data_IF_653691959543
#
_entry.id   IF_653691959543
#
_cell.length_a   1.000
_cell.length_b   1.000
_cell.length_c   1.000
_cell.angle_alpha   90.00
_cell.angle_beta   90.00
_cell.angle_gamma   90.00
#
_symmetry.space_group_name_H-M   'P 1'
#
loop_
_entity.id
_entity.type
_entity.pdbx_description
1 polymer ?
#
# COMPACT_ATOMS: atom_id res chain seq x y z
N UNK A 1 -16.01 12.85 -8.45
CA UNK A 1 -15.67 13.89 -9.34
C UNK A 1 -14.84 14.37 -10.27
N UNK A 2 -13.74 13.75 -10.30
CA UNK A 2 -12.12 13.95 -10.78
C UNK A 2 -11.97 13.44 -12.47
N UNK A 3 -12.32 11.69 -12.44
CA UNK A 3 -12.36 11.56 -13.45
C UNK A 3 -13.22 11.63 -14.85
N UNK A 4 -15.18 12.02 -14.37
CA UNK A 4 -16.06 12.63 -15.13
C UNK A 4 -15.21 13.94 -15.72
N UNK A 5 -14.58 14.71 -14.93
CA UNK A 5 -14.24 15.75 -15.15
C UNK A 5 -13.11 15.82 -16.50
N UNK A 6 -11.94 14.96 -16.08
CA UNK A 6 -11.35 14.92 -17.63
C UNK A 6 -11.91 13.97 -17.99
N UNK A 7 -12.65 13.20 -18.53
CA UNK A 7 -13.65 12.79 -19.65
C UNK A 7 -13.99 13.74 -20.41
N UNK A 8 -14.90 14.72 -19.62
CA UNK A 8 -15.50 15.83 -20.50
C UNK A 8 -14.14 16.82 -20.85
N UNK A 9 -12.91 16.84 -20.08
CA UNK A 9 -11.92 18.20 -20.72
C UNK A 9 -11.28 17.27 -22.15
N UNK A 10 -11.40 15.88 -22.03
CA UNK A 10 -10.65 15.16 -23.39
C UNK A 10 -12.01 15.13 -24.08
N UNK A 11 -12.93 15.13 -24.05
CA UNK A 11 -13.99 14.78 -25.14
C UNK A 11 -13.95 16.49 -25.76
N UNK A 12 -14.11 17.32 -24.65
CA UNK A 12 -14.10 18.86 -25.13
C UNK A 12 -13.21 19.36 -26.05
N UNK A 13 -11.49 18.80 -25.49
CA UNK A 13 -10.62 18.90 -26.69
C UNK A 13 -10.91 18.55 -28.06
N UNK A 14 -11.24 17.19 -27.81
CA UNK A 14 -11.64 16.26 -29.08
C UNK A 14 -12.57 17.09 -30.16
N UNK A 15 -13.88 17.60 -29.34
CA UNK A 15 -14.13 18.68 -30.01
C UNK A 15 -14.04 19.12 -30.76
N UNK A 16 -13.33 20.46 -29.96
CA UNK A 16 -12.43 21.26 -30.62
C UNK A 16 -11.68 21.38 -31.73
N UNK A 17 -10.57 19.68 -31.56
CA UNK A 17 -9.87 19.23 -32.69
C UNK A 17 -10.45 19.00 -33.65
N UNK A 18 -11.51 18.20 -33.38
CA UNK A 18 -12.50 18.58 -34.93
C UNK A 18 -13.11 19.02 -35.71
N UNK A 19 -13.53 20.54 -35.07
CA UNK A 19 -13.69 21.66 -35.39
C UNK A 19 -12.74 22.36 -36.18
N UNK A 20 -11.16 22.17 -35.92
CA UNK A 20 -10.22 22.61 -36.45
C UNK A 20 -9.97 21.92 -37.55
N UNK A 21 -9.77 20.22 -37.75
CA UNK A 21 -9.41 19.70 -38.69
C UNK A 21 -10.27 19.35 -39.76
N UNK A 22 -10.54 19.71 -40.84
CA UNK A 22 -11.52 19.19 -41.64
C UNK A 22 -10.52 18.22 -42.77
N UNK A 23 -8.90 17.60 -42.22
CA UNK A 23 -7.74 17.36 -42.80
C UNK A 23 -7.33 16.31 -41.79
N UNK A 24 -7.12 14.88 -42.16
CA UNK A 24 -6.60 13.85 -41.68
C UNK A 24 -7.13 12.82 -40.74
N UNK A 25 -7.59 11.69 -41.16
CA UNK A 25 -8.01 10.11 -40.38
C UNK A 25 -7.27 10.13 -39.61
N UNK A 26 -6.16 10.11 -39.24
CA UNK A 26 -4.99 9.69 -38.05
C UNK A 26 -5.65 10.36 -36.53
N UNK A 27 -6.24 11.64 -36.43
CA UNK A 27 -5.91 12.50 -35.24
C UNK A 27 -7.35 11.72 -34.60
N UNK A 28 -8.46 11.60 -35.01
CA UNK A 28 -9.79 10.87 -34.81
C UNK A 28 -9.55 9.33 -33.97
N UNK A 29 -8.52 8.46 -34.33
CA UNK A 29 -8.26 7.36 -34.41
C UNK A 29 -7.49 7.35 -32.71
N UNK A 30 -6.58 8.44 -32.47
CA UNK A 30 -5.69 8.72 -31.58
C UNK A 30 -6.85 9.07 -30.17
N UNK A 31 -7.56 10.25 -30.44
CA UNK A 31 -8.87 10.50 -29.95
C UNK A 31 -9.72 9.53 -29.00
N UNK A 32 -10.20 8.99 -30.27
CA UNK A 32 -11.04 7.86 -29.97
C UNK A 32 -10.27 6.50 -28.87
N UNK A 33 -9.29 6.15 -29.53
CA UNK A 33 -8.84 4.98 -28.36
C UNK A 33 -7.93 5.86 -26.86
N UNK A 34 -8.00 6.94 -26.86
CA UNK A 34 -7.87 7.68 -25.48
C UNK A 34 -9.11 7.75 -24.83
N UNK A 35 -10.35 8.01 -25.40
CA UNK A 35 -11.42 8.13 -25.02
C UNK A 35 -11.71 7.18 -24.70
N UNK A 36 -11.55 5.83 -25.19
CA UNK A 36 -12.21 3.94 -24.83
C UNK A 36 -11.17 3.87 -23.45
N UNK A 37 -9.60 4.44 -23.45
CA UNK A 37 -8.90 3.67 -22.54
C UNK A 37 -9.57 4.62 -21.39
N UNK A 38 -9.71 5.81 -21.15
CA UNK A 38 -10.25 7.01 -19.93
C UNK A 38 -11.66 6.16 -19.75
N UNK A 39 -12.42 5.58 -20.65
CA UNK A 39 -13.79 5.19 -20.21
C UNK A 39 -13.81 3.85 -19.24
N UNK A 40 -13.00 3.02 -20.11
CA UNK A 40 -12.26 1.86 -19.32
C UNK A 40 -12.20 1.72 -18.20
N UNK A 41 -11.19 3.08 -17.58
CA UNK A 41 -10.59 3.48 -16.56
C UNK A 41 -11.51 3.75 -15.41
N UNK A 42 -12.49 5.18 -15.76
CA UNK A 42 -13.20 5.36 -15.38
C UNK A 42 -14.58 4.11 -15.04
N UNK A 43 -14.69 3.44 -15.77
CA UNK A 43 -15.73 2.62 -15.29
C UNK A 43 -14.80 1.30 -14.11
N UNK A 44 -14.01 0.85 -14.41
CA UNK A 44 -12.94 -0.03 -13.34
C UNK A 44 -12.74 1.23 -11.95
N UNK A 45 -12.23 2.54 -12.00
CA UNK A 45 -12.11 3.16 -11.21
C UNK A 45 -13.28 3.69 -10.76
N UNK A 46 -14.57 3.72 -11.51
CA UNK A 46 -15.87 4.10 -10.89
C UNK A 46 -16.40 2.52 -9.95
N UNK A 47 -16.74 1.73 -10.33
CA UNK A 47 -16.26 0.44 -9.79
C UNK A 47 -15.64 0.33 -8.20
N UNK A 48 -14.78 0.26 -8.54
CA UNK A 48 -13.66 0.36 -7.11
C UNK A 48 -14.21 1.28 -6.26
N UNK A 49 -14.25 2.95 -6.58
CA UNK A 49 -14.94 3.87 -6.05
C UNK A 49 -16.26 3.64 -5.25
N UNK A 50 -17.09 2.89 -6.02
CA UNK A 50 -18.02 2.70 -5.30
C UNK A 50 -18.31 1.82 -4.36
N UNK A 51 -17.24 0.33 -4.52
CA UNK A 51 -16.86 -0.55 -3.19
C UNK A 51 -15.91 0.41 -1.99
N UNK A 52 -15.08 1.30 -2.61
CA UNK A 52 -14.25 1.87 -1.60
C UNK A 52 -15.29 3.30 -1.02
N UNK A 53 -16.45 3.78 -1.29
CA UNK A 53 -17.10 5.07 -0.81
C UNK A 53 -18.79 3.77 -0.49
N UNK A 54 -18.51 2.50 0.07
CA UNK A 54 -19.45 1.80 0.99
C UNK A 54 -20.73 1.70 0.37
N UNK A 55 -21.10 2.06 -1.16
CA UNK A 55 -21.75 2.10 -2.10
C UNK A 55 -22.62 0.41 -2.51
N UNK A 56 -23.66 0.28 -2.60
CA UNK A 56 -24.43 -1.00 -2.46
C UNK A 56 -23.99 -2.13 -3.81
N UNK A 57 -22.83 -1.51 -4.71
CA UNK A 57 -22.69 -2.55 -5.75
C UNK A 57 -21.46 -3.57 -5.40
N UNK A 58 -20.72 -3.30 -4.13
CA UNK A 58 -20.25 -4.47 -3.70
C UNK A 58 -20.12 -5.86 -2.95
N UNK A 59 -21.54 -5.62 -2.78
CA UNK A 59 -22.40 -6.24 -2.01
C UNK A 59 -21.99 -8.00 -2.48
N UNK A 60 -21.27 -8.61 -2.15
CA UNK A 60 -20.95 -10.20 -2.06
C UNK A 60 -22.15 -9.92 -0.98
N UNK A 61 -22.64 -11.39 -1.27
CA UNK A 61 -24.41 -11.40 -0.38
C UNK A 61 -23.86 -11.80 1.05
N UNK A 62 -22.55 -12.44 1.42
CA UNK A 62 -22.21 -12.37 2.42
C UNK A 62 -20.43 -11.78 2.28
N UNK A 63 -20.36 -11.17 4.07
CA UNK A 63 -19.26 -10.51 3.94
C UNK A 63 -18.33 -11.76 4.19
N UNK A 64 -16.88 -11.21 3.16
CA UNK A 64 -16.26 -12.20 3.47
C UNK A 64 -15.33 -12.60 4.88
N UNK A 65 -14.74 -13.95 5.06
CA UNK A 65 -13.48 -13.57 6.64
C UNK A 65 -12.04 -13.86 6.39
N UNK A 66 -11.99 -13.72 4.41
CA UNK A 66 -11.12 -13.90 4.16
C UNK A 66 -10.84 -13.95 2.76
N UNK A 67 -9.74 -13.68 2.42
CA UNK A 67 -9.11 -13.51 1.05
C UNK A 67 -7.36 -14.05 0.41
N UNK A 68 -6.96 -14.43 -0.57
CA UNK A 68 -5.69 -14.94 -1.01
C UNK A 68 -5.55 -14.37 -2.44
N UNK A 69 -4.43 -13.93 -2.18
CA UNK A 69 -4.24 -13.00 -3.69
C UNK A 69 -2.70 -14.30 -4.18
N UNK A 70 -2.42 -14.30 -5.50
CA UNK A 70 -0.97 -14.79 -5.84
C UNK A 70 -0.48 -13.65 -6.51
N UNK A 71 0.19 -12.68 -5.82
CA UNK A 71 0.49 -11.65 -6.71
C UNK A 71 1.34 -11.70 -8.04
N UNK A 72 0.87 -11.30 -9.24
CA UNK A 72 1.88 -11.35 -10.86
C UNK A 72 1.76 -12.93 -10.91
N UNK A 73 0.89 -13.53 -10.69
CA UNK A 73 0.68 -15.19 -11.02
C UNK A 73 -0.93 -15.39 -11.39
N UNK A 74 -0.98 -16.79 -11.86
CA UNK A 74 -2.31 -17.23 -12.11
C UNK A 74 -2.74 -17.97 -10.63
N UNK A 75 -3.90 -18.36 -10.86
CA UNK A 75 -4.53 -19.21 -9.38
C UNK A 75 -3.75 -20.23 -9.17
N UNK A 76 -3.56 -20.34 -8.15
CA UNK A 76 -3.18 -21.60 -7.61
C UNK A 76 -3.46 -22.15 -6.27
N UNK A 77 -3.59 -23.17 -5.77
CA UNK A 77 -3.76 -23.85 -4.21
C UNK A 77 -2.14 -24.27 -3.85
N UNK A 78 -2.06 -23.86 -2.58
CA UNK A 78 -1.06 -23.97 -1.89
C UNK A 78 -0.89 -25.38 -1.37
N UNK A 79 -0.18 -26.35 -0.65
CA UNK A 79 -0.23 -27.70 -0.11
C UNK A 79 -0.75 -27.54 1.63
N UNK A 80 -0.99 -26.24 1.86
CA UNK A 80 -1.62 -25.88 3.21
C UNK A 80 -3.43 -25.92 2.50
N UNK A 81 -3.76 -25.94 1.64
CA UNK A 81 -5.25 -26.08 0.92
C UNK A 81 -5.35 -24.21 0.94
N UNK A 82 -4.87 -23.45 0.74
CA UNK A 82 -5.31 -21.86 0.77
C UNK A 82 -5.51 -21.69 -1.09
N UNK A 83 -6.30 -21.58 -1.29
CA UNK A 83 -6.74 -21.20 -2.84
C UNK A 83 -6.26 -19.61 -3.09
N UNK A 84 -5.20 -19.25 -3.54
CA UNK A 84 -4.69 -18.00 -4.08
C UNK A 84 -5.46 -17.56 -5.13
N UNK A 85 -6.05 -16.32 -5.62
CA UNK A 85 -6.62 -16.07 -6.46
C UNK A 85 -5.63 -15.35 -7.37
N UNK A 86 -5.78 -15.32 -8.60
CA UNK A 86 -5.17 -15.17 -10.05
C UNK A 86 -5.16 -13.72 -10.00
N UNK A 87 -4.13 -13.27 -9.73
CA UNK A 87 -3.06 -11.65 -10.11
C UNK A 87 -2.26 -11.50 -10.95
N UNK A 88 -2.32 -12.28 -13.17
CA UNK A 88 -1.48 -12.29 -13.60
C UNK A 88 -1.99 -11.03 -14.83
N UNK A 89 -2.79 -10.49 -14.21
CA UNK A 89 -3.46 -8.62 -15.22
C UNK A 89 -1.90 -8.42 -15.47
N UNK A 90 -2.00 -7.78 -16.26
CA UNK A 90 -1.37 -7.01 -16.89
C UNK A 90 -1.66 -5.49 -16.43
N UNK A 91 -0.59 -4.99 -16.07
CA UNK A 91 -0.70 -3.23 -15.13
C UNK A 91 0.01 -2.76 -15.99
N UNK A 92 -0.18 -1.09 -16.13
CA UNK A 92 0.32 -0.31 -16.74
C UNK A 92 0.87 0.54 -15.26
N UNK A 93 1.69 1.63 -15.81
CA UNK A 93 2.10 2.49 -15.01
C UNK A 93 1.32 3.61 -14.08
N UNK A 94 0.51 3.31 -14.19
CA UNK A 94 -0.91 3.79 -13.33
C UNK A 94 -1.76 2.98 -13.83
N UNK A 95 -2.41 2.21 -12.79
CA UNK A 95 -3.68 1.15 -12.85
C UNK A 95 -3.95 0.74 -11.80
N UNK A 96 -5.22 0.23 -11.98
CA UNK A 96 -5.89 -0.24 -11.20
C UNK A 96 -6.57 -2.01 -11.79
N UNK A 97 -6.93 -3.20 -11.16
CA UNK A 97 -7.70 -3.98 -11.70
C UNK A 97 -8.20 -4.39 -10.23
N UNK A 98 -9.51 -5.05 -9.94
CA UNK A 98 -10.53 -5.94 -9.50
C UNK A 98 -10.48 -7.10 -10.26
N UNK A 99 -10.44 -8.28 -9.00
CA UNK A 99 -10.91 -9.20 -9.07
C UNK A 99 -12.32 -9.55 -9.84
N UNK A 100 -12.94 -10.60 -9.90
CA UNK A 100 -14.15 -10.91 -10.95
C UNK A 100 -15.39 -10.78 -10.29
N UNK A 101 -15.18 -11.13 -8.55
CA UNK A 101 -16.04 -11.27 -7.63
C UNK A 101 -15.67 -10.33 -7.06
N UNK A 102 -15.06 -9.18 -6.92
CA UNK A 102 -15.11 -8.08 -6.41
C UNK A 102 -14.57 -8.69 -4.69
N UNK A 103 -13.97 -9.60 -4.28
CA UNK A 103 -13.00 -9.82 -3.17
C UNK A 103 -11.82 -9.00 -2.99
N UNK A 104 -11.41 -8.49 -4.40
CA UNK A 104 -10.25 -7.99 -3.99
C UNK A 104 -9.86 -6.89 -4.80
N UNK A 105 -8.74 -5.90 -4.92
CA UNK A 105 -8.68 -5.27 -5.66
C UNK A 105 -6.89 -5.03 -5.45
N UNK A 106 -6.34 -4.59 -6.92
CA UNK A 106 -4.85 -4.59 -6.98
C UNK A 106 -4.44 -2.45 -7.65
N UNK A 107 -3.90 -1.93 -6.98
CA UNK A 107 -3.16 -0.88 -7.92
C UNK A 107 -1.77 -0.57 -7.46
N UNK A 108 -1.17 -0.38 -9.22
CA UNK A 108 -0.29 0.13 -9.33
C UNK A 108 0.11 1.25 -9.84
N UNK A 109 0.92 2.31 -8.88
CA UNK A 109 1.68 3.60 -9.77
C UNK A 109 3.21 3.91 -9.69
N UNK A 110 3.28 4.78 -10.83
CA UNK A 110 4.90 4.50 -11.17
C UNK A 110 5.42 4.14 -12.42
N UNK A 111 6.60 4.63 -13.39
CA UNK A 111 6.99 3.80 -14.41
C UNK A 111 8.59 3.35 -14.25
N UNK A 112 8.78 2.25 -14.84
CA UNK A 112 10.47 1.84 -14.53
C UNK A 112 11.06 2.49 -15.84
N UNK A 113 12.13 3.46 -15.02
CA UNK A 113 13.16 3.91 -15.85
C UNK A 113 14.20 3.57 -17.13
N UNK A 114 14.19 3.60 -17.96
CA UNK A 114 14.97 2.52 -19.09
C UNK A 114 15.07 0.99 -18.70
N UNK A 115 13.72 0.27 -19.00
CA UNK A 115 13.72 -0.87 -19.04
C UNK A 115 13.40 -1.03 -20.63
N UNK A 116 14.56 -1.82 -20.78
CA UNK A 116 14.77 -1.85 -22.26
C UNK A 116 13.84 -2.75 -23.10
N UNK A 117 13.40 -3.83 -22.33
CA UNK A 117 12.15 -4.17 -23.02
C UNK A 117 10.89 -4.09 -22.40
N UNK A 118 10.58 -2.40 -21.71
CA UNK A 118 9.22 -2.02 -21.40
C UNK A 118 9.13 -2.26 -20.20
N UNK A 119 8.15 -1.27 -19.52
CA UNK A 119 7.53 -1.60 -18.66
C UNK A 119 6.88 -3.32 -17.74
N UNK A 120 7.95 -4.21 -16.80
CA UNK A 120 7.35 -4.87 -16.58
C UNK A 120 7.11 -4.83 -14.80
N UNK A 121 5.53 -5.31 -14.46
CA UNK A 121 4.87 -5.30 -13.70
C UNK A 121 5.17 -6.76 -12.78
N UNK A 122 5.48 -7.82 -12.95
CA UNK A 122 5.76 -9.36 -13.20
C UNK A 122 6.44 -9.68 -13.16
N UNK A 123 7.37 -10.32 -12.03
CA UNK A 123 8.57 -10.63 -12.14
C UNK A 123 8.28 -12.59 -11.85
N UNK A 124 8.93 -13.04 -12.56
CA UNK A 124 9.10 -14.52 -12.52
C UNK A 124 10.55 -15.49 -12.01
N UNK A 125 10.99 -16.85 -11.60
CA UNK A 125 12.08 -17.46 -11.95
C UNK A 125 11.45 -18.93 -11.95
N UNK A 126 12.41 -19.33 -12.78
CA UNK A 126 12.30 -21.16 -12.77
C UNK A 126 12.87 -22.35 -11.88
N UNK A 127 14.05 -21.05 -10.96
CA UNK A 127 15.06 -21.76 -9.99
C UNK A 127 13.60 -22.10 -8.68
N UNK A 128 14.61 -23.52 -8.11
CA UNK A 128 13.59 -23.56 -7.02
C UNK A 128 13.51 -22.89 -5.69
N UNK A 129 12.51 -22.44 -5.25
CA UNK A 129 12.50 -21.30 -4.27
C UNK A 129 12.62 -22.41 -2.28
N UNK A 130 13.67 -22.22 -2.05
CA UNK A 130 14.39 -23.22 -0.83
C UNK A 130 13.66 -22.42 0.47
N UNK A 131 13.22 -22.79 1.69
CA UNK A 131 12.49 -22.46 3.01
C UNK A 131 11.17 -22.73 2.78
N UNK A 132 10.71 -23.10 1.83
CA UNK A 132 9.28 -23.28 1.57
C UNK A 132 9.01 -25.11 1.10
N UNK A 133 7.84 -25.79 1.27
CA UNK A 133 7.64 -27.19 0.28
C UNK A 133 6.85 -27.16 -0.75
N UNK A 134 5.81 -25.17 -0.62
CA UNK A 134 5.25 -24.40 -1.97
C UNK A 134 5.92 -23.60 -2.59
N UNK A 135 7.26 -24.23 -3.36
CA UNK A 135 8.08 -23.55 -4.21
C UNK A 135 7.43 -22.96 -5.57
N UNK A 136 6.09 -23.30 -5.88
CA UNK A 136 5.36 -22.40 -7.04
C UNK A 136 4.59 -21.14 -6.51
N UNK A 137 4.43 -21.43 -5.29
CA UNK A 137 3.50 -19.84 -4.56
C UNK A 137 4.68 -18.45 -4.71
N UNK A 138 6.13 -18.86 -4.81
CA UNK A 138 6.72 -17.91 -4.73
C UNK A 138 7.56 -17.50 -6.14
N UNK A 139 7.64 -18.16 -6.92
CA UNK A 139 8.28 -18.07 -8.65
C UNK A 139 7.68 -17.12 -9.08
N UNK A 140 6.47 -16.58 -9.12
CA UNK A 140 6.10 -15.14 -9.80
C UNK A 140 5.80 -14.55 -8.15
N UNK A 141 5.86 -12.95 -9.07
CA UNK A 141 6.13 -11.55 -7.82
C UNK A 141 5.39 -10.81 -8.34
N UNK A 142 4.53 -10.04 -7.72
CA UNK A 142 4.20 -8.54 -8.62
C UNK A 142 5.00 -7.79 -7.65
N UNK A 143 5.69 -6.87 -8.76
CA UNK A 143 6.54 -5.66 -8.52
C UNK A 143 5.75 -4.37 -9.04
N UNK A 144 6.65 -3.00 -7.92
CA UNK A 144 6.10 -1.78 -8.65
C UNK A 144 7.57 -0.63 -8.35
N UNK A 145 7.80 0.14 -9.38
CA UNK A 145 8.44 1.40 -9.48
C UNK A 145 8.64 1.95 -8.02
N UNK A 146 7.07 2.23 -7.50
CA UNK A 146 6.99 3.57 -6.64
C UNK A 146 5.77 2.49 -5.87
N UNK A 147 4.27 2.61 -5.89
CA UNK A 147 3.10 2.54 -4.95
C UNK A 147 2.54 0.78 -5.30
N UNK A 148 2.48 -0.24 -4.81
CA UNK A 148 1.78 -1.40 -4.89
C UNK A 148 0.95 -1.24 -3.85
N UNK A 149 -0.59 -1.09 -4.10
CA UNK A 149 -1.63 -1.62 -2.61
C UNK A 149 -2.66 -2.37 -3.56
N UNK A 150 -2.69 -3.41 -2.37
CA UNK A 150 -3.83 -4.18 -2.57
C UNK A 150 -4.81 -4.09 -1.45
N UNK A 151 -5.89 -4.23 -2.11
CA UNK A 151 -7.20 -4.45 -1.28
C UNK A 151 -8.25 -5.47 -1.16
N UNK A 152 -8.63 -5.77 0.19
CA UNK A 152 -9.59 -7.17 0.28
C UNK A 152 -10.66 -6.22 0.82
N UNK A 153 -12.19 -6.58 -0.46
CA UNK A 153 -13.15 -5.68 -0.24
C UNK A 153 -13.89 -6.58 0.11
N UNK A 154 -15.42 -5.62 0.85
CA UNK A 154 -16.68 -6.63 1.58
C UNK A 154 -16.10 -7.74 2.13
N UNK A 155 -15.23 -6.83 3.39
CA UNK A 155 -14.66 -8.03 4.79
C UNK A 155 -15.59 -7.77 5.22
N UNK A 156 -15.94 -9.34 6.37
CA UNK A 156 -16.39 -8.49 8.37
C UNK A 156 -15.31 -7.26 8.80
N UNK A 157 -16.22 -6.82 9.38
CA UNK A 157 -15.77 -5.93 10.82
C UNK A 157 -14.65 -7.00 11.76
N UNK A 158 -13.34 -6.45 11.98
CA UNK A 158 -12.77 -7.38 13.49
C UNK A 158 -11.69 -7.31 12.33
N UNK A 159 -11.13 -8.38 13.72
CA UNK A 159 -9.39 -8.58 13.67
C UNK A 159 -8.89 -9.34 12.78
N UNK A 160 -8.16 -9.30 11.96
CA UNK A 160 -7.69 -10.13 10.86
C UNK A 160 -6.11 -10.21 11.52
N UNK A 161 -5.89 -11.93 10.84
CA UNK A 161 -4.25 -12.44 11.08
C UNK A 161 -3.94 -11.92 9.03
N UNK A 162 -2.84 -11.04 9.05
CA UNK A 162 -2.73 -11.37 7.90
C UNK A 162 -1.29 -11.94 7.55
N UNK A 163 -0.78 -12.67 6.42
CA UNK A 163 0.48 -13.44 6.32
C UNK A 163 1.07 -13.01 4.72
N UNK A 164 2.13 -11.95 4.44
CA UNK A 164 2.54 -11.66 3.48
C UNK A 164 3.69 -12.62 3.19
N UNK A 165 3.89 -12.60 1.77
CA UNK A 165 4.69 -14.14 1.57
C UNK A 165 5.56 -13.52 0.03
N UNK A 166 6.74 -13.62 0.69
CA UNK A 166 7.71 -13.20 -0.09
C UNK A 166 8.70 -13.59 -0.07
N UNK A 167 9.91 -13.28 -1.88
CA UNK A 167 10.79 -14.64 -2.14
C UNK A 167 11.71 -13.51 -2.86
N UNK A 168 12.87 -13.02 -2.52
CA UNK A 168 13.76 -11.88 -3.70
C UNK A 168 13.75 -12.58 -4.61
N UNK A 169 13.61 -12.73 -5.92
CA UNK A 169 13.98 -13.83 -7.15
C UNK A 169 14.87 -12.78 -8.51
N UNK A 170 15.03 -11.66 -8.08
CA UNK A 170 15.72 -10.95 -8.68
C UNK A 170 17.30 -10.64 -8.70
N UNK A 171 17.58 -10.07 -7.61
CA UNK A 171 18.41 -10.04 -6.69
C UNK A 171 19.35 -11.40 -6.36
N UNK A 172 20.10 -11.84 -7.26
CA UNK A 172 20.69 -13.19 -6.75
C UNK A 172 21.62 -13.04 -5.23
N UNK A 173 22.26 -13.94 -5.12
CA UNK A 173 23.65 -14.01 -4.29
C UNK A 173 24.72 -14.42 -5.17
N UNK A 174 25.24 -13.54 -5.88
CA UNK A 174 26.13 -13.76 -6.59
C UNK A 174 27.32 -12.54 -5.44
N UNK A 175 28.39 -13.45 -6.14
CA UNK A 175 29.80 -12.93 -5.72
C UNK A 175 30.08 -11.69 -6.35
N UNK A 176 29.87 -11.80 -7.40
CA UNK A 176 29.81 -10.61 -8.66
C UNK A 176 29.16 -9.12 -7.82
N UNK A 177 29.43 -7.98 -8.93
CA UNK A 177 28.60 -6.58 -8.57
C UNK A 177 27.31 -6.62 -8.55
N UNK A 178 26.55 -7.66 -9.35
CA UNK A 178 25.25 -8.23 -9.17
C UNK A 178 24.59 -8.69 -8.08
N UNK A 179 25.37 -8.93 -7.08
CA UNK A 179 24.65 -9.21 -5.88
C UNK A 179 25.01 -8.45 -4.85
N UNK A 180 25.52 -7.14 -5.30
CA UNK A 180 25.39 -5.76 -4.24
C UNK A 180 23.71 -5.44 -4.71
N UNK A 181 23.01 -5.79 -5.18
CA UNK A 181 21.76 -5.47 -5.57
C UNK A 181 20.98 -5.68 -3.81
N UNK A 182 20.32 -4.29 -3.48
CA UNK A 182 19.61 -4.21 -2.45
C UNK A 182 18.01 -3.30 -2.74
N UNK A 183 16.54 -4.43 -2.80
CA UNK A 183 16.08 -4.33 -2.84
C UNK A 183 15.35 -3.59 -1.06
N UNK A 184 14.92 -2.45 -0.89
CA UNK A 184 14.45 -1.85 0.33
C UNK A 184 13.05 -1.20 0.11
N UNK A 185 12.06 -1.22 0.81
CA UNK A 185 10.69 -0.29 0.74
C UNK A 185 9.98 -1.00 1.70
N UNK A 186 9.11 0.02 2.08
CA UNK A 186 8.45 0.00 3.11
C UNK A 186 6.70 -1.04 3.20
N UNK A 187 6.50 -1.28 4.43
CA UNK A 187 4.98 -1.94 4.34
C UNK A 187 4.38 -1.28 5.26
N UNK A 188 3.20 -0.69 4.69
CA UNK A 188 1.75 -0.07 5.34
C UNK A 188 0.63 -1.20 5.32
N UNK A 189 0.01 -1.68 6.56
CA UNK A 189 -1.29 -2.30 6.98
C UNK A 189 -2.60 -1.09 7.38
N UNK A 190 -3.36 -1.24 7.14
CA UNK A 190 -4.45 -0.25 7.18
C UNK A 190 -3.93 1.36 7.77
N UNK A 191 -2.75 1.65 6.56
CA UNK A 191 -2.31 3.53 7.21
C UNK A 191 -1.03 3.27 8.22
N UNK A 192 -0.60 1.88 8.85
CA UNK A 192 0.26 1.76 9.60
C UNK A 192 1.48 1.31 8.84
N UNK A 193 2.77 1.44 9.19
CA UNK A 193 4.12 1.57 8.89
C UNK A 193 4.67 0.49 9.57
N UNK A 194 3.97 -1.14 9.29
CA UNK A 194 4.16 -2.02 9.91
C UNK A 194 6.22 -2.81 9.33
N UNK A 195 6.46 -2.80 8.53
CA UNK A 195 7.85 -2.85 8.35
C UNK A 195 8.43 -1.38 7.55
N UNK A 196 9.79 -1.15 7.71
CA UNK A 196 10.51 -0.16 7.35
C UNK A 196 11.71 -0.77 6.53
N UNK A 197 12.22 -0.05 5.45
CA UNK A 197 13.87 -0.38 4.78
C UNK A 197 13.43 -1.54 4.41
N UNK A 198 12.38 -2.68 4.22
CA UNK A 198 12.45 -4.11 4.37
C UNK A 198 13.02 -4.86 3.18
N UNK A 199 14.38 -5.70 3.58
CA UNK A 199 14.87 -6.06 2.57
C UNK A 199 14.52 -7.55 2.40
N UNK A 200 13.77 -8.25 1.75
CA UNK A 200 13.37 -9.90 2.02
C UNK A 200 14.99 -10.81 1.87
N UNK A 201 15.95 -10.47 1.30
CA UNK A 201 16.97 -10.83 0.97
C UNK A 201 17.69 -11.23 2.33
N UNK A 202 17.95 -10.19 2.76
CA UNK A 202 18.56 -9.99 4.15
C UNK A 202 17.85 -10.39 5.28
N UNK A 203 16.55 -10.61 5.44
CA UNK A 203 15.72 -11.48 6.25
C UNK A 203 15.09 -13.01 5.80
N UNK A 204 15.46 -13.11 4.92
CA UNK A 204 15.10 -14.40 4.55
C UNK A 204 16.92 -15.36 4.46
N UNK A 205 17.78 -14.28 4.77
CA UNK A 205 19.12 -14.63 4.88
C UNK A 205 19.22 -14.89 3.45
N UNK A 206 18.79 -15.19 2.04
CA UNK A 206 19.72 -15.82 0.96
C UNK A 206 18.31 -15.13 -0.01
N UNK A 207 18.78 -14.67 -1.51
CA UNK A 207 18.12 -14.34 -2.73
C UNK A 207 17.01 -16.38 -2.62
N UNK A 208 15.87 -16.33 -3.42
CA UNK A 208 15.55 -17.42 -3.64
C UNK A 208 14.58 -18.34 -2.41
N UNK A 209 14.77 -17.20 -1.53
CA UNK A 209 14.26 -18.34 -0.34
C UNK A 209 12.86 -17.77 0.15
N UNK A 210 11.49 -18.25 0.64
CA UNK A 210 10.22 -18.50 0.73
C UNK A 210 11.08 -17.45 2.05
N UNK A 211 10.00 -16.31 2.61
CA UNK A 211 9.54 -15.22 3.92
C UNK A 211 8.71 -14.81 4.00
N UNK A 212 7.47 -15.58 5.43
CA UNK A 212 6.39 -15.36 5.25
C UNK A 212 6.39 -14.11 6.49
N UNK A 213 6.02 -13.10 6.42
CA UNK A 213 5.43 -11.80 7.68
C UNK A 213 4.39 -11.89 8.21
N UNK A 214 4.36 -12.30 9.08
CA UNK A 214 2.68 -12.24 9.87
C UNK A 214 2.45 -10.61 10.53
N UNK A 215 1.66 -10.32 10.97
CA UNK A 215 0.54 -9.10 10.85
C UNK A 215 -0.53 -9.56 11.66
N UNK A 216 -1.15 -8.46 12.56
CA UNK A 216 -2.66 -8.21 12.61
C UNK A 216 -3.29 -7.42 12.42
N UNK A 217 -4.40 -7.34 12.08
CA UNK A 217 -5.31 -5.56 11.68
C UNK A 217 -6.11 -5.34 11.83
N UNK A 218 -7.11 -4.88 12.21
CA UNK A 218 -8.45 -4.55 12.60
C UNK A 218 -8.99 -3.85 10.93
N UNK A 219 -10.04 -4.24 10.18
CA UNK A 219 -11.02 -4.07 9.59
C UNK A 219 -12.33 -3.09 10.40
N UNK A 220 -12.55 -1.86 9.70
CA UNK A 220 -13.39 -1.23 10.46
C UNK A 220 -14.31 -0.60 9.53
N UNK A 221 -14.12 -0.48 8.32
CA UNK A 221 -14.94 0.10 6.81
C UNK A 221 -15.21 -1.38 5.78
N UNK A 222 -15.26 -2.35 6.28
CA UNK A 222 -14.88 -3.35 5.33
C UNK A 222 -13.88 -3.81 4.15
N UNK A 223 -12.47 -3.12 4.50
CA UNK A 223 -11.77 -2.99 3.67
C UNK A 223 -10.79 -3.18 4.32
N UNK A 224 -9.91 -3.73 4.06
CA UNK A 224 -8.06 -3.77 4.47
C UNK A 224 -7.43 -3.13 3.27
N UNK A 225 -6.80 -2.49 3.50
CA UNK A 225 -5.65 -1.70 2.74
C UNK A 225 -4.35 -2.08 2.86
N UNK A 226 -3.35 -3.27 1.79
CA UNK A 226 -2.15 -3.04 2.28
C UNK A 226 -1.43 -2.31 1.17
N UNK A 227 -0.47 -1.74 1.79
CA UNK A 227 0.87 -0.85 1.23
C UNK A 227 1.96 -0.86 1.05
N UNK A 228 2.49 -1.44 -0.18
CA UNK A 228 4.03 -1.75 -0.11
C UNK A 228 4.42 -0.47 -1.17
N UNK A 229 5.47 0.17 -0.30
CA UNK A 229 5.91 1.66 -1.13
C UNK A 229 7.24 1.46 -1.21
N UNK A 230 7.74 1.97 -2.16
CA UNK A 230 9.01 2.55 -2.27
C UNK A 230 9.55 3.68 -2.34
N UNK A 231 10.14 4.25 -1.26
CA UNK A 231 10.58 5.79 -0.88
C UNK A 231 12.04 6.05 -1.47
N UNK A 232 12.63 5.56 -2.79
CA UNK A 232 13.39 5.82 -3.42
C UNK A 232 14.77 4.83 -2.75
N UNK A 233 14.86 3.96 -1.90
CA UNK A 233 15.92 3.68 -1.50
C UNK A 233 16.46 2.34 -1.54
N UNK A 234 17.58 1.88 -1.46
CA UNK A 234 18.33 0.56 -2.52
C UNK A 234 18.93 1.12 -3.43
N UNK A 235 19.16 -0.30 -4.39
CA UNK A 235 19.82 0.11 -5.72
C UNK A 235 18.57 0.00 -6.98
N UNK A 236 18.43 1.00 -7.66
CA UNK A 236 17.80 1.22 -8.88
C UNK A 236 18.38 0.34 -10.11
N UNK A 237 19.51 -0.07 -10.23
CA UNK A 237 20.00 -0.78 -11.53
C UNK A 237 20.74 -2.18 -11.08
N UNK A 238 20.75 -3.13 -10.46
CA UNK A 238 21.27 -4.09 -9.73
C UNK A 238 20.29 -5.38 -9.80
N UNK A 239 20.18 -6.59 -10.66
CA UNK A 239 20.84 -6.72 -11.46
C UNK A 239 21.32 -5.98 -12.77
N UNK A 240 20.65 -5.22 -12.85
CA UNK A 240 20.07 -4.26 -14.07
C UNK A 240 18.88 -3.37 -13.79
N UNK A 241 18.86 -2.98 -14.86
CA UNK A 241 18.15 -1.93 -14.81
C UNK A 241 17.06 -1.59 -14.75
N UNK A 242 15.79 -0.68 -13.67
CA UNK A 242 14.68 -0.98 -13.24
C UNK A 242 14.66 -1.96 -12.33
N UNK A 243 15.47 -2.72 -11.47
CA UNK A 243 15.22 -3.59 -10.45
C UNK A 243 15.71 -3.08 -8.92
N UNK A 244 14.06 -2.44 -8.88
CA UNK A 244 14.01 -1.86 -7.49
C UNK A 244 12.12 -1.95 -6.99
N UNK A 245 12.02 -1.32 -6.17
CA UNK A 245 10.73 -1.26 -5.66
C UNK A 245 10.33 -1.98 -4.75
N UNK A 246 8.85 -2.34 -4.34
CA UNK A 246 8.56 -3.40 -3.74
C UNK A 246 8.21 -4.43 -4.90
N UNK A 247 8.52 -5.97 -3.79
CA UNK A 247 8.01 -7.36 -4.51
C UNK A 247 7.27 -8.21 -3.81
N UNK A 248 6.51 -8.77 -3.73
CA UNK A 248 5.24 -9.71 -3.24
C UNK A 248 5.06 -10.97 -4.13
N UNK A 249 5.06 -11.90 -3.16
CA UNK A 249 4.69 -13.39 -3.78
C UNK A 249 3.38 -13.70 -4.17
N UNK A 250 2.50 -13.67 -2.53
CA UNK A 250 1.22 -13.48 -2.56
C UNK A 250 0.96 -12.90 -1.24
N UNK A 251 -0.43 -12.66 -0.92
CA UNK A 251 -1.01 -12.56 0.21
C UNK A 251 -2.15 -13.56 0.48
N UNK A 252 -2.38 -13.75 2.22
CA UNK A 252 -3.46 -14.33 2.63
C UNK A 252 -3.83 -13.60 4.04
N UNK A 253 -4.97 -13.43 3.63
CA UNK A 253 -5.94 -12.90 4.94
C UNK A 253 -7.18 -13.50 5.35
N UNK A 254 -6.93 -13.30 6.70
CA UNK A 254 -8.19 -14.58 7.91
C UNK A 254 -8.33 -13.36 8.50
N UNK A 255 -9.79 -13.72 9.17
CA UNK A 255 -10.33 -13.11 10.53
C UNK A 255 -9.65 -14.23 11.19
N UNK A 256 -9.69 -13.34 12.64
CA UNK A 256 -9.30 -14.22 13.66
C UNK A 256 -9.99 -15.41 14.42
N UNK A 257 -9.71 -15.75 14.91
CA UNK A 257 -10.89 -16.75 15.96
C UNK A 257 -11.96 -15.50 16.82
N UNK A 258 -12.83 -15.17 17.15
CA UNK A 258 -14.08 -14.39 17.92
C UNK A 258 -13.25 -15.37 19.22
N UNK A 259 -11.96 -15.28 20.01
CA UNK A 259 -12.00 -15.50 21.21
C UNK A 259 -13.29 -15.61 22.10
N UNK A 260 -14.35 -16.09 22.56
CA UNK A 260 -15.00 -16.26 24.13
C UNK A 260 -14.06 -15.19 24.92
N UNK A 261 -14.14 -14.13 25.33
CA UNK A 261 -13.63 -13.22 25.70
C UNK A 261 -12.59 -13.96 27.13
N UNK A 262 -11.64 -13.86 26.56
CA UNK A 262 -10.76 -14.25 27.42
C UNK A 262 -9.89 -12.40 27.86
N UNK A 263 -10.48 -12.02 29.22
CA UNK A 263 -10.00 -11.11 29.65
C UNK A 263 -8.49 -11.10 30.88
N UNK A 264 -7.69 -11.53 29.81
CA UNK A 264 -6.00 -11.08 30.11
C UNK A 264 -5.97 -9.69 30.17
N UNK A 265 -6.76 -9.41 31.27
CA UNK A 265 -6.46 -7.95 31.72
C UNK A 265 -4.71 -8.05 32.20
N UNK A 266 -3.88 -7.64 31.19
CA UNK A 266 -2.17 -6.99 31.63
C UNK A 266 -2.54 -6.49 32.59
N UNK A 267 -1.66 -6.69 33.67
CA UNK A 267 -1.76 -6.09 34.78
C UNK A 267 -0.70 -5.17 34.62
N UNK A 268 -1.31 -4.19 34.76
CA UNK A 268 -0.74 -2.71 35.63
C UNK A 268 1.00 -2.79 35.36
N UNK A 269 1.51 -1.96 34.75
CA UNK A 269 2.72 -0.97 34.76
C UNK A 269 2.36 0.41 35.13
N UNK A 270 2.07 0.35 36.56
CA UNK A 270 1.45 1.71 37.10
C UNK A 270 2.61 1.99 37.29
N UNK A 271 3.66 2.87 36.31
CA UNK A 271 4.55 3.99 37.18
C UNK A 271 4.00 4.46 37.75
N UNK A 272 4.48 4.82 39.30
CA UNK A 272 4.47 5.33 40.68
C UNK A 272 5.16 6.99 40.16
N UNK A 273 4.32 8.05 39.49
CA UNK A 273 4.89 9.03 39.93
C UNK A 273 4.05 10.09 40.69
N UNK A 274 5.14 10.12 41.68
CA UNK A 274 5.44 10.62 42.59
C UNK A 274 4.71 12.34 42.94
N UNK A 275 3.68 12.15 43.27
CA UNK A 275 3.35 13.18 43.31
C UNK A 275 4.26 14.76 43.99
N UNK A 276 4.65 15.74 43.55
CA UNK A 276 5.54 17.23 43.95
C UNK A 276 4.23 18.31 43.83
N UNK A 277 2.77 18.21 44.39
CA UNK A 277 1.89 18.93 45.14
C UNK A 277 2.55 19.77 46.40
N UNK A 278 3.62 21.27 45.53
CA UNK A 278 3.76 22.38 46.96
C UNK A 278 4.77 23.27 46.58
N UNK A 279 3.98 24.34 45.85
CA UNK A 279 4.64 25.33 45.17
C UNK A 279 4.12 26.50 44.37
N UNK A 280 2.69 26.29 44.30
CA UNK A 280 2.37 27.13 43.88
C UNK A 280 1.05 28.78 44.66
N UNK A 281 2.27 28.64 45.87
CA UNK A 281 1.70 29.52 47.07
C UNK A 281 3.09 30.99 46.60
N UNK A 282 4.30 30.52 46.19
CA UNK A 282 5.35 31.20 46.15
C UNK A 282 5.32 32.12 44.97
N UNK A 283 5.48 31.24 44.05
CA UNK A 283 5.31 31.95 42.43
C UNK A 283 4.00 33.17 42.34
N UNK A 284 2.97 33.03 42.44
CA UNK A 284 2.08 34.09 42.65
C UNK A 284 2.45 35.30 43.70
N UNK A 285 3.25 35.00 44.75
CA UNK A 285 3.86 36.28 45.42
C UNK A 285 4.76 36.96 44.86
N UNK A 286 5.47 36.17 44.28
CA UNK A 286 6.62 36.71 42.95
C UNK A 286 5.74 37.82 42.67
N UNK A 287 5.08 37.03 41.18
CA UNK A 287 4.48 37.42 40.42
C UNK A 287 3.50 39.06 40.44
N UNK A 288 2.73 38.55 41.76
CA UNK A 288 2.73 40.25 42.59
C UNK A 288 3.34 41.08 42.85
N UNK A 289 4.63 40.38 43.71
CA UNK A 289 5.71 41.85 43.84
C UNK A 289 5.99 42.57 42.69
N UNK A 290 6.83 41.97 41.73
CA UNK A 290 7.09 42.52 39.98
C UNK A 290 5.63 43.06 40.13
N UNK A 291 4.55 42.56 40.17
CA UNK A 291 3.14 43.58 39.10
C UNK A 291 3.24 44.78 40.00
N UNK A 292 3.17 44.88 41.53
CA UNK A 292 3.02 45.92 42.05
C UNK A 292 4.26 47.05 41.96
N UNK A 293 5.25 47.05 42.20
CA UNK A 293 6.78 47.68 41.66
C UNK A 293 6.61 47.72 40.22
N UNK A 294 6.19 47.53 39.22
CA UNK A 294 5.57 48.16 37.90
C UNK A 294 4.78 49.04 37.50
N UNK A 295 3.73 48.73 38.54
CA UNK A 295 2.50 50.04 38.98
C UNK A 295 2.94 51.16 39.69
N UNK A 296 3.86 50.90 40.56
CA UNK A 296 4.36 52.16 41.78
C UNK A 296 5.35 52.67 40.78
N UNK A 297 6.26 52.31 39.76
CA UNK A 297 6.63 53.23 38.88
C UNK A 297 6.43 53.69 37.53
N UNK A 298 5.07 53.53 37.28
CA UNK A 298 4.06 54.31 36.29
C UNK A 298 2.98 55.21 37.19
N UNK A 299 2.87 55.51 38.07
CA UNK A 299 2.07 56.37 38.61
C UNK A 299 3.16 57.81 39.03
N UNK A 300 2.94 58.58 38.06
CA UNK A 300 3.90 59.85 37.98
C UNK A 300 3.31 60.86 39.33
N UNK A 301 4.78 60.99 39.90
CA UNK A 301 4.43 62.28 40.89
C UNK A 301 3.25 63.76 40.64
N UNK A 302 2.09 64.10 41.09
CA UNK A 302 1.51 64.99 40.40
C UNK A 302 1.57 66.28 40.50
N UNK A 303 0.86 67.05 39.26
CA UNK A 303 0.75 68.60 39.61
C UNK A 303 1.47 69.52 40.71
N UNK A 304 1.94 69.98 40.97
CA UNK A 304 2.14 71.32 41.41
C UNK A 304 3.06 72.17 40.91
#
# INVERSE_FOLDING_TARGET
>A
MGCLRVRNQVKLLTVKTTISQHTGGNVLIFADALIFFLDDWCRKASAMLHCLQGSTKCTNKVPASSFSIKCGGKEQVSAGGINFNDDSETLGAASMHASSNFQWAVSNTGSFISNPNGPRYIVQTDSQITGTLESEVYKTARVSPSSLRYYGLGLKNGKYNIELHFAEIQMEDSQSWKGLGKRLFDVYIQGEKVLQDFNIRNEAGSSKRALVKKFEANVTNTIMDIHFFWAGRGTCCIPFQSTYGPLVSAIHVQQAPEGVGSSKRDKKHVGKIVGIAFGSAAGFLIVSSIFYLWWTKETPGHMR
#
